data_IF_190463628249
#
_entry.id   IF_190463628249
#
_cell.length_a   1.000
_cell.length_b   1.000
_cell.length_c   1.000
_cell.angle_alpha   90.00
_cell.angle_beta   90.00
_cell.angle_gamma   90.00
#
_symmetry.space_group_name_H-M   'P 1'
#
loop_
_entity.id
_entity.type
_entity.pdbx_description
1 polymer ?
#
# COMPACT_ATOMS: atom_id res chain seq x y z
N UNK A 1 -0.87 -8.49 -2.15
CA UNK A 1 0.16 -7.24 -1.24
C UNK A 1 0.73 -7.74 -0.20
N UNK A 2 1.91 -8.02 -0.43
CA UNK A 2 3.21 -8.64 0.54
C UNK A 2 3.71 -7.37 1.24
N UNK A 3 3.65 -7.75 2.45
CA UNK A 3 3.91 -6.63 3.62
C UNK A 3 5.42 -6.68 4.39
N UNK A 4 6.50 -5.86 3.31
CA UNK A 4 7.87 -6.64 3.82
C UNK A 4 8.35 -6.34 4.81
N UNK A 5 7.53 -5.21 5.82
CA UNK A 5 7.58 -4.93 7.21
C UNK A 5 8.09 -5.60 8.08
N UNK A 6 7.52 -7.07 8.08
CA UNK A 6 8.20 -7.94 8.91
C UNK A 6 9.15 -8.44 8.78
N UNK A 7 9.91 -8.81 7.49
CA UNK A 7 11.15 -9.20 7.16
C UNK A 7 12.30 -8.35 7.40
N UNK A 8 12.41 -7.09 6.95
CA UNK A 8 13.03 -5.98 7.41
C UNK A 8 12.77 -4.72 7.77
N UNK A 9 12.75 -4.74 9.03
CA UNK A 9 11.77 -3.43 9.98
C UNK A 9 12.59 -2.53 9.33
N UNK A 10 13.77 -2.28 8.82
CA UNK A 10 14.77 -0.69 8.80
C UNK A 10 14.70 -0.92 6.98
N UNK A 11 14.49 -1.43 6.18
CA UNK A 11 14.02 -1.17 4.97
C UNK A 11 13.59 -0.42 4.45
N UNK A 12 14.63 0.91 3.99
CA UNK A 12 13.97 2.10 3.71
C UNK A 12 13.69 2.40 1.88
N UNK A 13 13.54 1.30 1.32
CA UNK A 13 13.99 1.19 -0.42
C UNK A 13 13.28 0.01 -0.83
N UNK A 14 12.13 -0.06 -1.58
CA UNK A 14 12.20 -0.94 -2.14
C UNK A 14 11.47 -1.15 -3.59
N UNK A 15 12.38 -1.92 -3.86
CA UNK A 15 11.75 -2.32 -6.03
C UNK A 15 10.52 -2.83 -6.06
N UNK A 16 9.64 -2.60 -6.32
CA UNK A 16 8.20 -3.15 -6.72
C UNK A 16 7.55 -3.09 -7.79
N UNK A 17 6.31 -3.77 -8.33
CA UNK A 17 5.83 -3.40 -9.43
C UNK A 17 4.49 -3.03 -8.97
N UNK A 18 3.88 -2.23 -10.15
CA UNK A 18 1.92 -1.85 -9.94
C UNK A 18 1.71 -2.88 -9.98
N UNK A 19 1.18 -3.74 -9.23
CA UNK A 19 -0.05 -5.04 -9.51
C UNK A 19 -1.38 -4.18 -10.22
N UNK A 20 -2.03 -2.76 -10.30
CA UNK A 20 -3.14 -2.24 -10.71
C UNK A 20 -3.28 -0.54 -10.26
N UNK A 21 -3.81 0.26 -11.47
CA UNK A 21 -3.92 1.29 -11.17
C UNK A 21 -5.55 1.77 -11.06
N UNK A 22 -6.17 2.19 -10.38
CA UNK A 22 -8.02 2.63 -10.41
C UNK A 22 -8.11 3.77 -9.77
N UNK A 23 -8.39 4.40 -11.44
CA UNK A 23 -8.15 6.00 -11.07
C UNK A 23 -6.92 6.92 -10.88
N UNK A 24 -6.97 7.27 -9.39
CA UNK A 24 -5.72 7.98 -8.88
C UNK A 24 -5.48 7.26 -7.84
N UNK A 25 -5.84 5.62 -7.34
CA UNK A 25 -4.96 4.74 -7.14
C UNK A 25 -4.15 3.94 -7.46
N UNK A 26 -3.02 3.80 -6.64
CA UNK A 26 -1.59 2.90 -7.03
C UNK A 26 -1.89 1.68 -5.79
N UNK A 27 -2.08 0.87 -6.79
CA UNK A 27 -2.07 -1.19 -5.94
C UNK A 27 -0.74 -1.31 -6.12
N UNK A 28 0.19 -1.90 -5.51
CA UNK A 28 1.55 -1.82 -5.32
C UNK A 28 1.49 -3.97 -5.04
N UNK A 29 2.24 -4.53 -5.37
CA UNK A 29 2.53 -5.97 -5.35
C UNK A 29 2.88 -6.11 -4.14
N UNK A 30 3.85 -5.41 -3.67
CA UNK A 30 4.83 -5.18 -2.22
C UNK A 30 4.92 -3.98 -1.46
N UNK A 31 4.98 -3.46 -0.29
CA UNK A 31 5.06 -2.18 0.09
C UNK A 31 6.24 -2.30 1.55
N UNK A 32 6.55 -1.60 1.63
CA UNK A 32 6.89 -1.33 3.11
C UNK A 32 6.48 0.04 3.92
N UNK A 33 5.13 0.40 3.33
CA UNK A 33 4.94 1.75 4.03
C UNK A 33 3.47 0.95 4.39
N UNK A 34 3.33 2.12 6.31
CA UNK A 34 2.29 1.45 6.76
C UNK A 34 1.34 2.64 6.34
N UNK A 35 -0.10 1.98 6.24
CA UNK A 35 -1.47 2.80 6.35
C UNK A 35 -1.91 3.07 7.54
N UNK A 36 -2.58 4.21 7.57
CA UNK A 36 -3.28 4.53 9.23
C UNK A 36 -3.73 3.41 9.99
N UNK A 37 -3.35 2.90 11.33
CA UNK A 37 -4.25 1.77 11.78
C UNK A 37 -4.21 2.20 13.30
N UNK A 38 -4.68 1.36 14.10
CA UNK A 38 -4.62 1.29 15.63
C UNK A 38 -4.15 2.91 16.26
N UNK A 39 -4.39 4.00 16.07
CA UNK A 39 -4.06 5.34 16.26
C UNK A 39 -2.68 5.54 16.06
N UNK A 40 -1.79 4.72 15.16
CA UNK A 40 -0.74 5.35 14.44
C UNK A 40 -1.03 6.03 13.25
N UNK A 41 -0.18 7.10 12.86
CA UNK A 41 -0.33 7.89 11.83
C UNK A 41 0.43 7.04 10.57
N UNK A 42 0.17 7.33 9.20
CA UNK A 42 0.56 6.85 8.19
C UNK A 42 1.77 6.69 7.85
N UNK A 43 2.80 5.88 6.83
CA UNK A 43 4.08 6.55 6.69
C UNK A 43 4.19 7.67 5.95
N UNK A 44 5.38 8.15 5.41
CA UNK A 44 5.64 9.38 3.82
C UNK A 44 6.14 8.15 3.43
N UNK A 45 5.42 8.20 2.38
CA UNK A 45 6.06 7.04 1.28
C UNK A 45 6.42 8.13 -0.43
N UNK A 46 7.37 7.63 -0.82
CA UNK A 46 7.59 8.12 -2.23
C UNK A 46 7.99 7.52 -3.67
N UNK A 47 7.61 7.49 -4.41
CA UNK A 47 7.36 6.85 -5.76
C UNK A 47 8.64 7.47 -6.28
N UNK A 48 9.65 7.32 -6.96
CA UNK A 48 10.51 7.77 -7.52
C UNK A 48 10.75 9.28 -7.12
N UNK A 49 10.67 9.70 -6.18
CA UNK A 49 10.53 11.24 -5.01
C UNK A 49 9.47 11.86 -5.28
N UNK A 50 8.57 11.17 -5.94
CA UNK A 50 7.19 11.87 -5.78
C UNK A 50 6.71 11.40 -4.70
N UNK A 51 6.17 12.13 -3.44
CA UNK A 51 5.29 11.84 -2.30
C UNK A 51 3.71 11.15 -2.56
N UNK A 52 3.51 10.83 -2.14
CA UNK A 52 2.70 9.93 -2.36
C UNK A 52 1.54 9.49 -0.88
N UNK A 53 0.21 9.61 -0.56
CA UNK A 53 -0.22 9.38 0.53
C UNK A 53 -0.47 8.02 0.73
N UNK A 54 -0.61 7.63 2.01
CA UNK A 54 -0.60 5.84 1.80
C UNK A 54 -2.09 5.78 2.88
N UNK A 55 -3.14 5.08 1.72
CA UNK A 55 -4.24 4.95 2.03
C UNK A 55 -4.30 3.31 2.54
N UNK A 56 -5.24 2.95 3.32
CA UNK A 56 -5.59 2.45 3.89
C UNK A 56 -6.09 1.42 2.54
N UNK A 57 -5.50 -0.19 2.38
CA UNK A 57 -5.59 -1.32 1.14
C UNK A 57 -7.50 -1.56 1.41
N UNK A 58 -7.89 -0.74 0.74
CA UNK A 58 -9.62 -1.29 0.08
C UNK A 58 -9.24 -2.96 -0.45
N UNK A 59 -9.80 -3.71 0.88
CA UNK A 59 -9.51 -4.97 0.21
C UNK A 59 -10.89 -4.67 -0.86
N UNK A 60 -10.85 -5.03 -1.86
CA UNK A 60 -11.71 -5.30 -2.88
C UNK A 60 -12.89 -6.01 -2.05
N UNK A 61 -14.35 -5.32 -1.45
CA UNK A 61 -15.52 -6.23 -1.20
C UNK A 61 -15.42 -7.11 -2.20
N UNK A 62 -15.89 -7.81 -2.42
CA UNK A 62 -16.59 -9.31 -3.17
C UNK A 62 -18.35 -8.67 -3.40
N UNK A 63 -18.63 -8.12 -3.55
CA UNK A 63 -19.87 -7.40 -3.92
C UNK A 63 -20.21 -8.76 -4.99
N UNK A 64 -20.88 -9.66 -4.02
CA UNK A 64 -21.98 -10.99 -4.52
C UNK A 64 -23.27 -10.58 -4.63
N UNK A 65 -23.44 -9.81 -5.51
CA UNK A 65 -24.55 -9.43 -5.69
C UNK A 65 -25.62 -10.73 -5.58
N UNK A 66 -26.90 -11.39 -4.91
CA UNK A 66 -27.36 -11.85 -4.78
C UNK A 66 -28.38 -11.87 -6.41
N UNK A 67 -28.44 -12.60 -7.09
CA UNK A 67 -29.82 -13.04 -7.88
C UNK A 67 -30.86 -13.10 -7.47
#
# INVERSE_FOLDING_TARGET
MEKTFWIDPYQSTLHTRVAAINNDELVLEKTIAFSFSGGQESDKAFINGIEIPVIASIAKQSTTEPH
#
